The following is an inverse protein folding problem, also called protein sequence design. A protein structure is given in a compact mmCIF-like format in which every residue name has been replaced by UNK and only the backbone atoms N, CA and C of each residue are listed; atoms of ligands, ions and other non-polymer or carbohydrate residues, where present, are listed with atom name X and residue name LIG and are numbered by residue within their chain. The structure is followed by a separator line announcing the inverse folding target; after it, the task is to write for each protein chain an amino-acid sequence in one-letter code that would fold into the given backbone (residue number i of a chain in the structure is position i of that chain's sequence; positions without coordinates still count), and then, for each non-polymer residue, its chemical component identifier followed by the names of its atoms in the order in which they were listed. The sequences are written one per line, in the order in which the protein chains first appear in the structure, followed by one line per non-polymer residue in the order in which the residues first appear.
data_IF_521580126517
#
_entry.id   IF_521580126517
#
_cell.length_a   1.000
_cell.length_b   1.000
_cell.length_c   1.000
_cell.angle_alpha   90.00
_cell.angle_beta   90.00
_cell.angle_gamma   90.00
#
_symmetry.space_group_name_H-M   'P 1'
#
loop_
_entity.id
_entity.type
_entity.pdbx_description
1 polymer ?
#
# COMPACT_ATOMS: atom_id res chain seq x y z
N UNK A 1 -10.21 6.33 -26.34
CA UNK A 1 -9.37 6.28 -25.41
C UNK A 1 -9.87 5.46 -24.78
N UNK A 2 -9.46 3.68 -25.08
CA UNK A 2 -9.59 3.16 -24.20
C UNK A 2 -8.87 2.91 -22.88
N UNK A 3 -9.44 3.13 -22.04
CA UNK A 3 -9.51 3.25 -20.28
C UNK A 3 -9.65 1.72 -20.11
N UNK A 4 -8.04 1.33 -20.15
CA UNK A 4 -8.04 -0.18 -19.51
C UNK A 4 -7.94 -0.17 -18.46
N UNK A 5 -9.48 -1.10 -17.18
CA UNK A 5 -9.63 -0.49 -16.16
C UNK A 5 -8.56 -1.53 -15.66
N UNK A 6 -8.05 -1.71 -14.06
CA UNK A 6 -7.19 -2.07 -13.54
C UNK A 6 -7.98 -3.54 -12.72
N UNK A 7 -7.48 -4.50 -13.14
CA UNK A 7 -8.00 -5.93 -12.60
C UNK A 7 -7.96 -6.16 -11.15
N UNK A 8 -8.75 -5.38 -10.19
CA UNK A 8 -8.98 -5.86 -8.99
C UNK A 8 -9.06 -7.21 -8.13
N UNK A 9 -8.47 -7.70 -7.76
CA UNK A 9 -8.89 -9.64 -7.14
C UNK A 9 -9.73 -9.04 -5.87
N UNK A 10 -11.18 -9.12 -5.06
CA UNK A 10 -12.09 -9.13 -4.21
C UNK A 10 -11.99 -10.31 -3.23
N UNK A 11 -11.21 -10.64 -2.21
CA UNK A 11 -11.21 -11.83 -1.77
C UNK A 11 -11.91 -11.67 -0.14
N UNK A 12 -13.58 -12.37 -0.20
CA UNK A 12 -14.73 -11.93 0.46
C UNK A 12 -15.73 -13.16 0.67
N UNK A 13 -15.95 -13.95 1.55
CA UNK A 13 -16.60 -14.79 1.89
C UNK A 13 -18.43 -14.45 1.81
N UNK A 14 -18.76 -13.26 2.35
CA UNK A 14 -19.79 -12.96 1.95
C UNK A 14 -20.08 -12.57 0.73
N UNK A 15 -20.47 -13.05 0.28
CA UNK A 15 -21.23 -13.35 -1.62
C UNK A 15 -21.85 -12.09 -1.70
N UNK A 16 -22.54 -11.65 -0.50
CA UNK A 16 -23.73 -10.47 -0.97
C UNK A 16 -22.64 -9.00 -1.27
N UNK A 17 -22.09 -8.81 0.02
CA UNK A 17 -20.78 -7.91 -0.12
C UNK A 17 -19.75 -8.22 -0.99
N UNK A 18 -19.13 -9.46 -1.25
CA UNK A 18 -18.56 -9.51 -2.76
C UNK A 18 -19.16 -8.96 -4.07
N UNK A 19 -20.36 -9.49 -4.27
CA UNK A 19 -21.34 -8.70 -5.39
C UNK A 19 -21.58 -7.51 -5.36
N UNK A 20 -21.50 -6.69 -4.23
CA UNK A 20 -21.78 -5.14 -4.27
C UNK A 20 -20.40 -4.70 -4.27
N UNK A 21 -19.13 -5.34 -3.91
CA UNK A 21 -18.06 -4.73 -4.46
C UNK A 21 -17.42 -4.80 -5.89
N UNK A 22 -18.28 -5.96 -6.49
CA UNK A 22 -17.97 -6.15 -7.96
C UNK A 22 -18.63 -4.96 -8.58
N UNK A 23 -19.85 -4.87 -8.44
CA UNK A 23 -20.82 -3.59 -8.76
C UNK A 23 -20.22 -2.38 -9.31
N UNK A 24 -20.20 -2.41 -7.63
CA UNK A 24 -19.26 -0.88 -7.65
C UNK A 24 -17.81 -0.64 -8.16
N UNK A 25 -16.76 -1.52 -8.17
CA UNK A 25 -15.91 -1.41 -8.75
C UNK A 25 -15.70 -1.15 -10.10
N UNK A 26 -16.79 -2.14 -10.55
CA UNK A 26 -17.09 -2.56 -12.46
C UNK A 26 -17.88 -0.87 -12.56
N UNK A 27 -18.72 -0.26 -12.10
CA UNK A 27 -19.29 1.02 -12.56
C UNK A 27 -17.77 2.25 -12.32
N UNK A 28 -16.62 1.63 -11.67
CA UNK A 28 -16.27 2.33 -11.82
C UNK A 28 -14.58 2.72 -13.20
N UNK A 29 -14.82 1.62 -13.90
CA UNK A 29 -14.48 1.43 -14.71
C UNK A 29 -12.92 -0.07 -14.68
N UNK A 30 -13.29 -0.36 -13.55
CA UNK A 30 -12.21 -1.47 -12.97
C UNK A 30 -12.67 -2.88 -14.04
N UNK A 31 -11.69 -4.23 -14.38
CA UNK A 31 -11.68 -5.59 -14.09
C UNK A 31 -11.76 -6.39 -12.55
N UNK A 32 -13.01 -6.86 -12.30
CA UNK A 32 -13.01 -7.38 -10.73
C UNK A 32 -13.15 -8.80 -11.09
N UNK A 33 -12.19 -9.67 -10.19
CA UNK A 33 -12.31 -11.02 -10.08
C UNK A 33 -12.58 -11.22 -8.74
N UNK A 34 -13.61 -12.08 -8.43
CA UNK A 34 -13.88 -12.88 -6.63
C UNK A 34 -13.44 -14.33 -6.66
N UNK A 35 -12.42 -13.72 -5.11
CA UNK A 35 -12.32 -15.17 -4.64
C UNK A 35 -13.04 -15.07 -3.19
N UNK A 36 -13.68 -16.35 -3.06
CA UNK A 36 -14.03 -16.71 -1.84
C UNK A 36 -13.91 -17.26 -0.28
N UNK A 37 -12.25 -17.75 -0.72
CA UNK A 37 -11.38 -17.73 0.57
C UNK A 37 -10.03 -17.71 0.00
N UNK A 38 -9.24 -17.81 0.94
CA UNK A 38 -7.68 -17.61 1.06
C UNK A 38 -6.65 -18.50 0.21
N UNK A 39 -7.33 -19.78 -0.43
CA UNK A 39 -6.47 -20.73 -1.05
C UNK A 39 -6.95 -20.24 -2.48
N UNK A 40 -8.29 -19.71 -3.05
CA UNK A 40 -8.75 -19.48 -3.79
C UNK A 40 -7.73 -18.05 -4.64
N UNK A 41 -7.99 -16.88 -3.81
CA UNK A 41 -7.46 -16.13 -3.35
C UNK A 41 -5.50 -16.36 -3.91
N UNK A 42 -5.01 -16.83 -3.48
CA UNK A 42 -3.38 -17.18 -3.69
C UNK A 42 -3.59 -17.74 -4.94
N UNK A 43 -4.32 -18.56 -5.71
CA UNK A 43 -4.42 -19.32 -7.01
C UNK A 43 -4.47 -18.51 -7.90
N UNK A 44 -5.68 -17.23 -8.13
CA UNK A 44 -6.40 -16.27 -8.78
C UNK A 44 -4.99 -15.57 -8.97
N UNK A 45 -4.36 -14.78 -8.13
CA UNK A 45 -3.31 -14.00 -7.82
C UNK A 45 -2.12 -14.55 -8.72
N UNK A 46 -1.75 -15.71 -8.52
CA UNK A 46 -0.87 -16.30 -8.98
C UNK A 46 -0.72 -16.57 -10.93
N UNK A 47 -2.38 -17.09 -10.94
CA UNK A 47 -2.08 -17.71 -12.53
C UNK A 47 -2.98 -16.19 -13.09
N UNK A 48 -3.68 -14.81 -12.73
CA UNK A 48 -3.49 -13.91 -13.38
C UNK A 48 -3.29 -12.86 -12.17
N UNK A 49 -1.85 -11.98 -12.26
CA UNK A 49 -1.36 -11.10 -11.26
C UNK A 49 -2.73 -10.20 -10.94
N UNK A 50 -3.19 -9.54 -10.12
CA UNK A 50 -4.00 -8.38 -10.17
C UNK A 50 -3.67 -6.97 -9.99
N UNK A 51 -3.53 -6.17 -10.20
CA UNK A 51 -3.19 -4.73 -10.03
C UNK A 51 -3.46 -3.74 -8.46
N UNK A 52 -4.81 -4.74 -7.86
CA UNK A 52 -5.07 -4.55 -6.54
C UNK A 52 -5.59 -5.49 -6.04
N UNK A 53 -5.36 -6.11 -4.77
CA UNK A 53 -6.35 -6.86 -4.14
C UNK A 53 -6.91 -6.02 -2.86
N UNK A 54 -8.34 -6.41 -2.63
CA UNK A 54 -8.96 -6.04 -1.32
C UNK A 54 -9.86 -7.38 -1.11
N UNK A 55 -8.51 -7.74 0.44
CA UNK A 55 -8.54 -8.49 1.03
C UNK A 55 -9.32 -8.64 2.78
N UNK A 56 -10.18 -9.14 2.57
CA UNK A 56 -11.13 -9.77 4.08
C UNK A 56 -9.67 -10.00 4.93
N UNK A 57 -9.64 -9.63 6.40
CA UNK A 57 -9.27 -10.03 7.47
C UNK A 57 -10.03 -11.27 7.80
N UNK A 58 -11.28 -11.59 7.64
CA UNK A 58 -11.95 -12.75 8.87
C UNK A 58 -12.68 -13.80 7.67
N UNK A 59 -11.16 -14.42 6.75
CA UNK A 59 -11.67 -15.37 5.71
C UNK A 59 -12.02 -16.86 6.75
N UNK A 60 -12.73 -17.73 6.31
CA UNK A 60 -12.63 -19.22 6.62
C UNK A 60 -11.66 -19.82 6.18
N UNK A 61 -11.53 -20.43 7.30
CA UNK A 61 -10.25 -21.64 6.86
C UNK A 61 -8.45 -20.68 7.00
N UNK A 62 -7.76 -20.16 5.68
CA UNK A 62 -7.06 -19.43 5.77
C UNK A 62 -7.50 -17.52 6.17
N UNK A 63 -6.64 -17.42 7.36
CA UNK A 63 -6.96 -16.02 7.50
C UNK A 63 -6.33 -15.19 6.39
N UNK A 64 -7.31 -13.25 6.82
CA UNK A 64 -6.78 -12.63 5.61
C UNK A 64 -5.15 -12.37 5.96
N UNK A 65 -4.70 -12.52 7.02
CA UNK A 65 -3.79 -11.77 7.35
C UNK A 65 -2.33 -12.54 6.98
N UNK A 66 -2.53 -14.14 6.81
CA UNK A 66 -1.78 -15.08 6.45
C UNK A 66 -1.73 -15.37 5.01
N UNK A 67 -2.85 -14.77 3.92
CA UNK A 67 -3.02 -14.57 2.68
C UNK A 67 -2.08 -13.58 2.28
N UNK A 68 -2.52 -12.54 3.22
CA UNK A 68 -1.71 -11.16 2.85
C UNK A 68 -0.32 -11.28 2.78
N UNK A 69 0.26 -12.20 4.00
CA UNK A 69 2.09 -12.52 3.81
C UNK A 69 1.93 -13.24 3.22
N UNK A 70 1.63 -14.49 2.48
CA UNK A 70 1.89 -15.14 1.26
C UNK A 70 2.11 -14.66 -0.06
N UNK A 71 0.78 -13.61 -0.44
CA UNK A 71 1.09 -12.85 -1.40
C UNK A 71 2.19 -11.63 -1.73
N UNK A 72 2.36 -11.36 -0.11
CA UNK A 72 4.04 -10.35 -0.47
C UNK A 72 4.86 -10.84 -0.27
N UNK A 73 5.13 -12.38 0.17
CA UNK A 73 6.43 -13.30 -0.55
C UNK A 73 6.60 -13.27 -1.91
N UNK A 74 5.38 -12.96 -2.93
CA UNK A 74 5.63 -13.63 -4.29
C UNK A 74 5.35 -12.07 -5.04
N UNK A 75 4.39 -11.35 -4.75
CA UNK A 75 4.10 -10.21 -4.93
C UNK A 75 4.20 -8.87 -4.64
N UNK A 76 4.20 -7.72 -5.38
CA UNK A 76 4.03 -6.71 -5.00
C UNK A 76 2.64 -5.40 -5.56
N UNK A 77 2.05 -6.02 -5.82
CA UNK A 77 0.80 -5.39 -5.79
C UNK A 77 -0.13 -5.12 -4.66
N UNK A 78 -0.68 -3.49 -4.94
CA UNK A 78 -1.33 -3.11 -3.72
C UNK A 78 -2.53 -4.19 -2.52
N UNK A 79 -2.25 -3.68 -1.55
CA UNK A 79 -3.45 -4.65 -0.71
C UNK A 79 -4.08 -3.52 0.14
N UNK A 80 -5.79 -3.95 -0.24
CA UNK A 80 -6.55 -3.05 1.18
C UNK A 80 -7.27 -4.19 1.68
N UNK A 81 -6.89 -4.02 2.86
CA UNK A 81 -7.51 -5.17 3.89
C UNK A 81 -8.88 -4.37 4.59
N UNK A 82 -9.80 -5.34 4.28
CA UNK A 82 -11.20 -4.80 4.99
C UNK A 82 -11.38 -5.71 6.30
N UNK A 83 -11.39 -4.84 7.57
CA UNK A 83 -11.26 -5.33 8.45
C UNK A 83 -12.39 -4.86 9.60
N UNK A 84 -13.07 -5.94 10.57
CA UNK A 84 -14.35 -5.88 11.43
C UNK A 84 -13.58 -5.08 12.40
N UNK A 85 -12.66 -5.15 12.76
CA UNK A 85 -11.64 -4.40 13.98
C UNK A 85 -10.92 -3.07 13.95
N UNK A 86 -11.91 -2.67 15.14
CA UNK A 86 -11.58 -1.11 15.69
C UNK A 86 -10.50 -1.00 16.57
N UNK A 87 -9.72 -1.84 17.19
CA UNK A 87 -8.41 -1.68 17.50
C UNK A 87 -7.39 -1.67 17.40
N UNK A 88 -5.92 -0.47 18.53
CA UNK A 88 -4.75 -0.17 17.94
C UNK A 88 -4.21 -0.92 17.28
N UNK A 89 -4.22 -2.23 18.54
CA UNK A 89 -3.23 -3.92 18.36
C UNK A 89 -3.73 -4.21 17.06
N UNK A 90 -4.56 -4.52 16.53
CA UNK A 90 -4.59 -5.46 15.75
C UNK A 90 -4.28 -4.21 14.26
N UNK A 91 -4.39 -2.78 14.25
CA UNK A 91 -3.97 -2.39 13.41
C UNK A 91 -2.75 -2.21 12.68
N UNK A 92 -1.72 -2.54 14.02
CA UNK A 92 -0.32 -2.78 13.88
C UNK A 92 -0.12 -3.74 13.32
N UNK A 93 -0.27 -5.05 14.33
CA UNK A 93 -0.42 -6.73 13.63
C UNK A 93 -0.94 -7.25 11.91
N UNK A 94 -2.09 -6.00 11.72
CA UNK A 94 -2.66 -5.76 9.99
C UNK A 94 -1.22 -5.49 9.47
N UNK A 95 -0.31 -3.92 9.75
CA UNK A 95 0.54 -3.65 9.07
C UNK A 95 1.41 -4.45 8.88
N UNK A 96 2.17 -5.07 10.63
CA UNK A 96 3.06 -6.09 9.88
C UNK A 96 2.77 -7.28 9.11
N UNK A 97 1.82 -7.14 8.66
CA UNK A 97 1.25 -8.20 7.51
C UNK A 97 2.18 -8.01 6.38
N UNK A 98 2.22 -6.96 5.96
CA UNK A 98 2.41 -5.73 4.65
C UNK A 98 1.72 -5.76 3.93
N UNK A 99 0.84 -5.34 4.14
CA UNK A 99 -0.38 -4.69 4.37
C UNK A 99 -0.38 -3.06 3.39
N UNK A 100 -1.05 -2.51 2.64
CA UNK A 100 -1.19 -1.02 2.38
C UNK A 100 -1.86 0.12 2.79
N UNK A 101 -2.97 -0.80 3.10
CA UNK A 101 -3.98 0.35 3.71
C UNK A 101 -4.86 -0.54 4.44
N UNK A 102 -5.76 -0.23 4.67
CA UNK A 102 -6.89 -0.78 5.76
C UNK A 102 -8.18 -0.14 5.75
N UNK A 103 -9.62 -0.80 6.21
CA UNK A 103 -10.54 0.08 5.42
C UNK A 103 -11.20 -0.51 6.70
N UNK A 104 -11.87 -0.29 7.69
CA UNK A 104 -12.92 -0.58 9.25
C UNK A 104 -14.64 -0.56 8.48
N UNK A 105 -15.15 -1.83 8.89
CA UNK A 105 -16.27 -2.19 8.29
C UNK A 105 -16.78 -1.72 9.78
N UNK A 106 -18.19 -1.37 9.36
CA UNK A 106 -18.83 -0.99 8.07
C UNK A 106 -18.41 0.23 7.35
N UNK A 107 -18.22 0.53 6.24
CA UNK A 107 -17.40 1.58 5.58
C UNK A 107 -18.67 2.55 4.67
N UNK A 108 -18.29 3.42 4.10
CA UNK A 108 -18.47 4.29 3.08
C UNK A 108 -18.23 3.59 1.86
N UNK A 109 -18.81 3.28 0.89
CA UNK A 109 -18.47 3.00 -0.86
C UNK A 109 -17.21 4.13 -1.15
N UNK A 110 -17.70 5.43 -0.85
CA UNK A 110 -17.31 6.20 -1.38
C UNK A 110 -15.74 6.27 -0.54
N UNK A 111 -15.28 5.90 0.09
CA UNK A 111 -14.30 5.71 0.83
C UNK A 111 -13.32 4.63 0.64
N UNK A 112 -13.95 3.14 0.51
CA UNK A 112 -13.04 2.08 -0.28
C UNK A 112 -12.54 3.06 -2.06
N UNK A 113 -13.45 3.37 -2.65
CA UNK A 113 -13.18 4.02 -4.48
C UNK A 113 -12.01 5.06 -3.56
N UNK A 114 -12.17 6.24 -2.95
CA UNK A 114 -11.29 6.89 -2.57
C UNK A 114 -9.35 5.97 -2.50
N UNK A 115 -9.68 5.37 -1.57
CA UNK A 115 -8.26 4.05 -1.35
C UNK A 115 -7.98 3.68 -2.31
N UNK A 116 -9.02 2.64 -2.91
CA UNK A 116 -8.81 2.22 -4.38
C UNK A 116 -7.56 3.11 -5.16
N UNK A 117 -8.26 4.18 -5.24
CA UNK A 117 -8.02 5.16 -6.17
C UNK A 117 -6.37 5.59 -5.75
N UNK A 118 -6.32 5.68 -4.61
CA UNK A 118 -4.86 5.96 -3.96
C UNK A 118 -3.83 4.86 -4.45
N UNK A 119 -4.30 3.48 -3.97
CA UNK A 119 -3.44 2.61 -4.53
C UNK A 119 -3.40 2.11 -5.96
N UNK A 120 -4.08 2.53 -6.70
CA UNK A 120 -4.08 2.68 -8.07
C UNK A 120 -3.40 3.09 -8.66
N UNK A 121 -3.49 4.42 -8.12
CA UNK A 121 -2.35 5.51 -8.82
C UNK A 121 -0.56 5.43 -9.46
N UNK A 122 -0.90 5.36 -10.77
CA UNK A 122 -0.04 5.16 -11.65
C UNK A 122 0.79 6.14 -11.23
N UNK A 123 2.47 6.19 -10.64
CA UNK A 123 3.27 7.06 -10.99
C UNK A 123 3.80 7.43 -12.39
N UNK A 124 3.39 9.41 -12.51
CA UNK A 124 3.44 9.27 -14.12
C UNK A 124 5.02 9.24 -14.62
N UNK A 125 5.48 9.65 -15.84
CA UNK A 125 6.16 9.06 -16.67
C UNK A 125 7.38 9.47 -15.95
N UNK A 126 7.90 8.34 -16.00
CA UNK A 126 9.55 7.56 -15.71
C UNK A 126 10.83 9.00 -15.78
N UNK A 127 11.02 9.66 -14.84
CA UNK A 127 11.90 10.36 -14.35
C UNK A 127 12.37 9.43 -13.18
N UNK A 128 13.76 8.53 -13.54
CA UNK A 128 14.25 8.19 -12.59
C UNK A 128 14.98 9.11 -11.45
N UNK A 129 14.23 8.82 -10.16
CA UNK A 129 14.83 9.79 -9.20
C UNK A 129 15.94 9.34 -7.86
N UNK A 130 16.47 10.34 -8.30
CA UNK A 130 17.84 10.27 -7.15
C UNK A 130 18.18 11.14 -6.15
N UNK A 131 18.66 10.53 -5.18
CA UNK A 131 18.97 11.31 -3.66
C UNK A 131 20.23 10.47 -2.97
N UNK A 132 20.90 11.00 -2.92
CA UNK A 132 22.70 10.56 -2.49
C UNK A 132 22.82 9.26 -3.38
N UNK A 133 23.04 7.80 -2.19
CA UNK A 133 22.74 6.32 -2.67
C UNK A 133 21.33 5.72 -3.38
N UNK A 134 20.07 6.43 -2.96
CA UNK A 134 18.63 6.29 -3.27
C UNK A 134 18.84 6.37 -4.58
N UNK A 135 17.72 5.44 -5.05
CA UNK A 135 17.84 5.26 -6.63
C UNK A 135 16.47 4.33 -6.89
N UNK A 136 14.87 5.44 -7.33
CA UNK A 136 13.75 4.63 -7.33
C UNK A 136 13.51 4.73 -8.87
N UNK A 137 13.04 4.05 -9.46
CA UNK A 137 12.42 3.87 -11.10
C UNK A 137 10.89 3.48 -10.91
N UNK A 138 10.04 4.89 -10.53
CA UNK A 138 8.64 4.59 -10.92
C UNK A 138 7.70 3.54 -11.43
N UNK A 139 8.62 3.78 -12.60
CA UNK A 139 7.69 2.60 -14.10
C UNK A 139 7.77 1.44 -14.24
N UNK A 140 9.08 0.89 -13.19
CA UNK A 140 9.16 -0.26 -12.97
C UNK A 140 8.71 -0.68 -11.18
N UNK A 141 8.50 0.23 -10.05
CA UNK A 141 8.07 0.43 -8.80
C UNK A 141 9.79 -0.29 -8.59
N UNK A 142 10.85 -0.20 -8.75
CA UNK A 142 12.34 -0.40 -8.38
C UNK A 142 12.64 0.34 -7.51
N UNK A 143 13.52 0.28 -6.67
CA UNK A 143 14.07 1.18 -5.73
C UNK A 143 15.55 0.36 -5.05
N UNK A 144 16.46 1.16 -5.05
CA UNK A 144 18.17 0.58 -4.90
C UNK A 144 18.78 1.53 -3.70
N UNK A 145 19.27 1.26 -2.83
CA UNK A 145 20.45 1.78 -1.60
C UNK A 145 21.62 1.41 -2.20
N UNK A 146 22.35 2.35 -2.64
CA UNK A 146 23.50 1.82 -3.80
C UNK A 146 23.44 0.78 -5.14
N UNK A 147 24.02 -0.28 -4.38
CA UNK A 147 23.64 -1.52 -5.70
C UNK A 147 22.53 -2.60 -4.98
N UNK A 148 22.07 -2.05 -3.58
CA UNK A 148 21.12 -3.22 -2.68
C UNK A 148 19.74 -3.01 -3.21
N UNK A 149 19.09 -3.96 -3.51
CA UNK A 149 17.74 -3.74 -3.82
C UNK A 149 16.65 -3.66 -2.75
N UNK A 150 15.72 -2.67 -2.85
CA UNK A 150 14.82 -2.44 -1.47
C UNK A 150 13.89 -3.12 -1.96
N UNK A 151 13.05 -3.87 -0.69
CA UNK A 151 11.59 -4.79 -1.34
C UNK A 151 10.81 -3.53 -0.55
N UNK A 152 9.86 -3.13 -0.82
CA UNK A 152 9.44 -2.52 -0.46
C UNK A 152 7.45 -2.23 -1.21
N UNK A 153 6.90 -2.34 -0.20
CA UNK A 153 5.04 -2.50 -0.12
C UNK A 153 5.09 -1.39 -0.89
N UNK A 154 3.49 -1.24 -1.35
CA UNK A 154 3.04 -0.50 -2.60
C UNK A 154 3.20 1.09 -1.63
N UNK A 155 3.14 1.11 -0.43
CA UNK A 155 2.88 2.21 0.55
C UNK A 155 4.10 2.89 0.64
N UNK A 156 5.26 1.91 1.09
CA UNK A 156 6.56 2.65 1.50
C UNK A 156 7.25 3.15 0.08
N UNK A 157 6.85 2.13 -0.72
CA UNK A 157 7.35 2.99 -2.21
C UNK A 157 6.91 4.36 -2.73
N UNK A 158 5.34 4.46 -2.58
CA UNK A 158 4.56 5.98 -2.53
C UNK A 158 5.27 7.01 -1.98
N UNK A 159 5.55 6.51 -0.21
CA UNK A 159 6.11 7.38 0.34
C UNK A 159 7.59 7.60 0.33
N UNK A 160 8.18 6.83 -0.05
CA UNK A 160 9.69 6.75 -0.57
C UNK A 160 9.81 7.82 -1.86
N UNK A 161 8.57 7.50 -2.28
CA UNK A 161 8.98 8.12 -4.12
C UNK A 161 7.96 9.67 -3.79
N UNK A 162 7.60 10.03 -2.64
CA UNK A 162 7.29 11.44 -2.38
C UNK A 162 8.30 12.16 -1.76
N UNK A 163 8.99 11.30 -0.84
CA UNK A 163 10.49 12.01 -0.17
C UNK A 163 11.31 12.28 -1.34
N UNK A 164 11.35 11.37 -2.48
CA UNK A 164 12.42 11.75 -3.26
C UNK A 164 11.88 12.91 -4.64
N UNK A 165 10.98 13.52 -4.44
CA UNK A 165 9.94 14.23 -5.14
C UNK A 165 10.41 15.41 -4.40
N UNK A 166 10.46 15.66 -3.44
CA UNK A 166 10.72 16.44 -2.48
C UNK A 166 11.87 16.79 -1.87
N UNK A 167 13.15 16.35 -2.01
CA UNK A 167 14.34 16.33 -1.14
C UNK A 167 14.60 17.44 -0.80
N UNK A 168 15.05 17.27 0.70
CA UNK A 168 15.35 18.46 1.56
C UNK A 168 14.43 19.38 2.24
N UNK A 169 13.19 18.82 1.37
CA UNK A 169 11.92 19.89 1.94
C UNK A 169 11.27 18.98 3.78
N UNK A 170 10.91 19.92 4.49
CA UNK A 170 10.20 19.25 5.88
C UNK A 170 8.82 18.80 5.08
N UNK A 171 8.56 17.81 5.01
CA UNK A 171 7.10 17.71 4.96
C UNK A 171 6.25 16.98 6.07
N UNK A 172 5.32 17.99 6.21
CA UNK A 172 4.48 17.49 7.22
C UNK A 172 3.53 16.42 7.36
N UNK A 173 3.13 15.98 8.55
CA UNK A 173 2.05 14.49 8.58
C UNK A 173 1.22 14.97 7.37
N UNK A 174 0.25 15.71 7.95
CA UNK A 174 -0.71 16.01 6.72
C UNK A 174 -0.42 16.17 5.31
N UNK A 175 0.51 16.95 5.03
CA UNK A 175 1.23 16.44 3.30
C UNK A 175 1.75 15.04 2.91
N UNK A 176 2.18 14.59 3.95
CA UNK A 176 2.46 12.85 3.44
C UNK A 176 1.15 11.85 3.97
N UNK A 177 0.39 12.29 4.59
CA UNK A 177 -1.55 11.95 4.71
C UNK A 177 -2.10 11.94 3.75
N UNK A 178 -2.34 13.12 3.21
CA UNK A 178 -3.03 13.57 1.82
C UNK A 178 -1.97 12.82 0.37
N UNK A 179 -1.07 13.11 0.65
CA UNK A 179 -0.31 12.56 -0.71
C UNK A 179 0.13 10.88 -1.11
N UNK A 180 -0.14 10.19 0.32
CA UNK A 180 0.23 8.81 -0.02
C UNK A 180 -1.44 8.10 0.09
N UNK A 181 -1.95 8.36 1.26
CA UNK A 181 -3.34 8.15 2.04
C UNK A 181 -4.78 8.98 1.46
N UNK A 182 -4.48 9.91 0.43
CA UNK A 182 -5.86 10.51 0.19
C UNK A 182 -6.42 11.13 1.29
N UNK A 183 -5.20 11.09 2.27
CA UNK A 183 -6.17 12.57 3.30
C UNK A 183 -6.87 12.08 4.62
N UNK A 184 -7.04 10.82 4.76
CA UNK A 184 -7.94 10.14 5.71
C UNK A 184 -7.34 8.59 6.17
N UNK A 185 -6.48 8.62 6.43
CA UNK A 185 -5.99 7.40 7.42
C UNK A 185 -6.70 6.97 8.60
N UNK A 186 -7.64 6.31 9.13
CA UNK A 186 -8.08 6.17 10.78
C UNK A 186 -6.94 6.21 11.06
N UNK A 187 -6.42 6.64 11.63
CA UNK A 187 -4.99 6.44 12.97
C UNK A 187 -3.92 7.61 13.28
N UNK A 188 -3.77 8.67 14.03
CA UNK A 188 -3.36 9.30 14.26
C UNK A 188 -1.59 9.29 14.12
N UNK A 189 -1.05 7.90 13.62
CA UNK A 189 0.20 7.52 13.69
C UNK A 189 0.86 6.95 12.27
N UNK A 190 -0.47 6.63 11.58
CA UNK A 190 0.30 5.97 10.15
C UNK A 190 1.40 6.30 9.67
N UNK A 191 1.83 7.47 9.44
CA UNK A 191 3.00 7.86 8.90
C UNK A 191 3.92 7.89 9.87
N UNK A 192 4.06 7.71 10.89
CA UNK A 192 5.65 7.21 11.95
C UNK A 192 5.08 5.93 11.41
N UNK A 193 4.60 5.02 11.12
CA UNK A 193 4.63 3.97 11.14
C UNK A 193 5.61 3.20 9.85
N UNK A 194 4.88 3.66 9.19
CA UNK A 194 5.58 3.43 7.32
C UNK A 194 6.63 4.77 7.33
N UNK A 195 7.49 5.93 8.13
CA UNK A 195 8.28 5.97 8.03
C UNK A 195 9.50 5.42 8.71
N UNK A 196 9.13 4.71 9.87
CA UNK A 196 9.66 3.76 10.62
C UNK A 196 10.08 2.47 9.99
N UNK A 197 9.13 1.79 8.69
CA UNK A 197 9.76 1.01 7.75
C UNK A 197 10.42 1.10 6.91
N UNK A 198 10.17 2.31 6.25
CA UNK A 198 11.05 2.81 5.24
C UNK A 198 12.48 2.62 5.72
N UNK A 199 12.51 3.24 6.86
CA UNK A 199 13.93 3.37 7.56
C UNK A 199 14.67 2.37 7.78
N UNK A 200 13.88 1.21 8.41
CA UNK A 200 14.48 -0.53 8.36
C UNK A 200 15.32 -0.89 7.50
N UNK A 201 14.37 -0.75 5.92
CA UNK A 201 14.69 -1.12 4.68
C UNK A 201 15.88 -0.08 4.10
N UNK A 202 15.78 1.24 4.55
CA UNK A 202 16.81 2.21 3.89
C UNK A 202 18.36 1.81 4.90
N UNK A 203 17.98 1.76 6.17
CA UNK A 203 19.41 1.28 6.95
C UNK A 203 19.87 -0.56 7.20
N UNK A 204 18.92 -1.01 6.23
CA UNK A 204 19.04 -2.58 7.04
C UNK A 204 20.95 -3.47 7.02
N UNK A 205 21.75 -2.53 5.90
CA UNK A 205 22.77 -3.35 5.61
C UNK A 205 24.02 -1.86 6.58
N UNK A 206 23.47 -1.45 7.33
CA UNK A 206 24.36 -0.36 8.52
C UNK A 206 24.48 1.26 7.31
N UNK A 207 23.61 1.41 6.42
CA UNK A 207 23.65 2.70 5.82
C UNK A 207 23.65 3.69 6.50
N UNK A 208 23.83 4.68 6.48
CA UNK A 208 23.92 6.75 6.66
C UNK A 208 21.95 6.66 6.84
N UNK A 209 21.60 7.29 7.74
CA UNK A 209 20.31 7.97 7.89
C UNK A 209 20.13 8.95 7.08
N UNK A 210 18.88 8.53 6.24
CA UNK A 210 18.93 9.99 4.53
C UNK A 210 17.22 9.81 5.65
N UNK A 211 16.55 9.51 5.99
CA UNK A 211 14.91 9.72 6.30
C UNK A 211 14.78 10.35 7.42
N UNK A 212 14.48 11.72 8.35
CA UNK A 212 15.10 12.59 8.86
C UNK A 212 13.39 13.16 9.58
N UNK A 213 13.54 13.02 11.35
CA UNK A 213 12.56 13.69 11.92
C UNK A 213 12.73 14.78 11.98
N UNK A 214 12.07 15.60 11.84
CA UNK A 214 12.21 17.24 12.26
C UNK A 214 11.10 17.63 12.81
N UNK A 215 11.43 17.17 14.53
CA UNK A 215 10.44 17.51 15.86
C UNK A 215 9.72 18.45 15.90
N UNK A 216 8.53 18.17 15.83
CA UNK A 216 7.56 19.27 16.07
C UNK A 216 7.02 19.63 14.81
N UNK A 217 7.86 19.05 13.71
CA UNK A 217 7.00 19.67 11.89
C UNK A 217 6.92 18.19 11.38
N UNK A 218 7.45 17.44 10.89
CA UNK A 218 7.01 16.04 9.81
C UNK A 218 8.82 15.46 9.52
N UNK A 219 8.37 15.13 8.68
CA UNK A 219 10.17 13.97 8.44
C UNK A 219 10.64 14.93 6.79
N UNK A 220 11.87 14.94 6.82
CA UNK A 220 12.60 15.50 5.52
C UNK A 220 13.51 14.11 5.34
N UNK A 221 13.64 13.94 4.00
CA UNK A 221 14.50 13.28 2.96
C UNK A 221 15.99 14.29 3.26
N UNK A 222 17.37 13.91 3.45
CA UNK A 222 18.20 14.94 3.71
C UNK A 222 19.70 13.62 4.22
N UNK A 223 20.62 14.44 4.02
CA UNK A 223 21.91 13.72 4.19
C UNK A 223 22.27 14.36 5.64
N UNK A 224 22.58 13.30 6.37
CA UNK A 224 23.46 14.13 7.69
C UNK A 224 24.35 14.84 7.91
#
# INVERSE_FOLDING_TARGET
MEMTGSLILVVEDDTRLAATLQRVLTSEGHEVAIAGDGNDALRRARDRPPDLVILDVMLPGLDGIAVCRRLRATAQFPILMLTALGGTEQRVRGLDSGADDYLVKPFAYQELLARVRALLRRAGPTDRLRFADLDLEPATRSAWRGSRPLMLTHTEFALLEHFLRHPRQVLTREQLLEAVWAGEPEGDNVVAVYVGYVRQKLEEAGEPRLLHTVRGTGYALREG
#
